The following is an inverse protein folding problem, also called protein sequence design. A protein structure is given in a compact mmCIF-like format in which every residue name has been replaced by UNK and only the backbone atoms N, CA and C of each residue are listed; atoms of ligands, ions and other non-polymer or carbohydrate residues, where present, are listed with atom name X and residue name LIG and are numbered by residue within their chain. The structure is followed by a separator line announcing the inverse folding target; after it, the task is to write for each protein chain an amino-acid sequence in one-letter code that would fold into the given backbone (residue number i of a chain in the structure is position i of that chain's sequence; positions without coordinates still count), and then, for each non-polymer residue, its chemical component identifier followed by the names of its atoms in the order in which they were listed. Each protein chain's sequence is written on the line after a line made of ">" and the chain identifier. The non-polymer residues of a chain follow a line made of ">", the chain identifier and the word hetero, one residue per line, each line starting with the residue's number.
data_IF_460645184606
#
_entry.id   IF_460645184606
#
_cell.length_a   1.000
_cell.length_b   1.000
_cell.length_c   1.000
_cell.angle_alpha   90.00
_cell.angle_beta   90.00
_cell.angle_gamma   90.00
#
_symmetry.space_group_name_H-M   'P 1'
#
loop_
_entity.id
_entity.type
_entity.pdbx_description
1 polymer ?
#
# COMPACT_ATOMS: atom_id res chain seq x y z
N UNK A 1 -17.81 6.93 -6.09
CA UNK A 1 -17.77 6.19 -7.22
C UNK A 1 -16.36 5.84 -7.82
N UNK A 2 -16.00 5.49 -6.82
CA UNK A 2 -14.26 4.39 -6.45
C UNK A 2 -14.25 3.41 -6.32
N UNK A 3 -15.01 2.34 -6.02
CA UNK A 3 -15.93 1.43 -5.17
C UNK A 3 -15.53 0.33 -6.26
N UNK A 4 -15.92 1.28 -7.72
CA UNK A 4 -16.06 0.58 -9.10
C UNK A 4 -14.63 -0.48 -9.63
N UNK A 5 -13.42 -0.40 -9.13
CA UNK A 5 -12.24 -1.17 -9.83
C UNK A 5 -11.42 -2.33 -8.85
N UNK A 6 -11.86 -2.27 -7.70
CA UNK A 6 -11.70 -3.20 -6.62
C UNK A 6 -11.87 -4.61 -6.32
N UNK A 7 -11.25 -5.47 -6.43
CA UNK A 7 -11.34 -6.52 -6.25
C UNK A 7 -12.23 -7.06 -4.51
N UNK A 8 -13.61 -7.10 -4.82
CA UNK A 8 -14.41 -6.99 -3.39
C UNK A 8 -13.98 -8.40 -2.72
N UNK A 9 -13.25 -9.78 -3.14
CA UNK A 9 -13.06 -10.27 -2.54
C UNK A 9 -11.31 -10.17 -1.72
N UNK A 10 -10.72 -9.67 -2.19
CA UNK A 10 -9.22 -9.30 -2.40
C UNK A 10 -9.32 -8.02 -1.58
N UNK A 11 -10.76 -7.25 -1.23
CA UNK A 11 -10.32 -5.96 0.12
C UNK A 11 -11.28 -6.88 1.14
N UNK A 12 -11.94 -7.98 1.20
CA UNK A 12 -13.13 -8.49 1.82
C UNK A 12 -12.27 -8.54 3.51
N UNK A 13 -11.21 -9.07 3.77
CA UNK A 13 -10.68 -8.49 5.13
C UNK A 13 -9.36 -7.60 5.10
N UNK A 14 -9.58 -6.29 4.58
CA UNK A 14 -8.59 -5.42 4.59
C UNK A 14 -9.28 -4.07 4.67
N UNK A 15 -8.50 -3.69 5.61
CA UNK A 15 -9.75 -2.22 6.01
C UNK A 15 -8.98 -0.56 5.34
N UNK A 16 -7.84 -0.50 5.24
CA UNK A 16 -7.24 0.60 4.65
C UNK A 16 -6.99 0.40 2.93
N UNK A 17 -6.61 1.30 2.52
CA UNK A 17 -5.98 1.35 0.82
C UNK A 17 -4.88 2.67 0.83
N UNK A 18 -3.97 1.97 -0.02
CA UNK A 18 -3.27 3.38 -0.48
C UNK A 18 -4.06 4.36 -1.44
N UNK A 19 -4.58 5.30 -0.59
CA UNK A 19 -5.07 6.19 -1.58
C UNK A 19 -4.61 7.43 -2.31
N UNK A 20 -3.64 7.87 -1.98
CA UNK A 20 -2.98 9.35 -2.76
C UNK A 20 -0.89 8.85 -2.95
N UNK A 21 -0.67 9.33 -3.52
CA UNK A 21 1.13 9.30 -3.68
C UNK A 21 1.13 7.57 -4.05
N UNK A 22 2.54 7.07 -3.46
CA UNK A 22 3.31 6.56 -3.79
C UNK A 22 2.27 5.07 -3.48
N UNK A 23 1.46 4.95 -2.69
CA UNK A 23 0.82 4.37 -1.86
C UNK A 23 -0.50 3.68 -3.03
N UNK A 24 -1.42 4.71 -3.49
CA UNK A 24 -2.53 4.41 -4.01
C UNK A 24 -1.48 4.07 -6.11
N UNK A 25 0.13 4.28 -5.92
CA UNK A 25 0.66 4.09 -7.28
C UNK A 25 0.79 2.29 -7.41
N UNK A 26 1.40 1.98 -6.42
CA UNK A 26 2.16 0.87 -6.09
C UNK A 26 1.05 0.21 -5.48
N UNK A 27 -0.24 0.24 -5.05
CA UNK A 27 -1.53 -0.78 -4.23
C UNK A 27 -1.45 -1.65 -4.74
N UNK A 28 -1.66 -2.60 -6.00
CA UNK A 28 -1.45 -3.77 -6.69
C UNK A 28 0.12 -4.60 -5.98
N UNK A 29 0.59 -3.70 -6.26
CA UNK A 29 1.99 -4.93 -5.54
C UNK A 29 2.21 -4.96 -3.84
N UNK A 30 1.52 -3.76 -3.09
CA UNK A 30 1.76 -3.56 -1.76
C UNK A 30 1.05 -3.90 -1.04
N UNK A 31 -0.28 -4.16 -1.33
CA UNK A 31 -1.68 -4.92 -1.26
C UNK A 31 -1.10 -6.68 -0.51
N UNK A 32 -0.85 -7.05 -1.35
CA UNK A 32 -0.51 -8.37 -1.48
C UNK A 32 -1.80 -8.92 -1.67
N UNK A 33 -2.06 -10.32 -1.25
CA UNK A 33 -3.65 -11.33 -1.03
C UNK A 33 -4.03 -11.48 0.06
N UNK A 34 -5.25 -11.35 -0.04
CA UNK A 34 -6.49 -11.57 0.97
C UNK A 34 -6.15 -13.58 1.59
N UNK A 35 -6.21 -14.02 2.63
CA UNK A 35 -6.12 -15.30 2.10
C UNK A 35 -7.72 -15.95 3.28
N UNK A 36 -8.40 -17.03 2.76
CA UNK A 36 -9.39 -17.37 3.68
C UNK A 36 -9.41 -18.28 4.19
N UNK A 37 -10.89 -18.44 5.04
CA UNK A 37 -10.99 -19.71 5.43
C UNK A 37 -12.55 -20.02 5.44
N UNK A 38 -12.34 -21.42 4.80
CA UNK A 38 -14.28 -22.20 4.65
C UNK A 38 -13.95 -23.08 6.01
N UNK A 39 -15.07 -22.35 6.89
CA UNK A 39 -15.84 -23.00 8.20
C UNK A 39 -16.91 -23.54 8.02
N UNK A 40 -17.23 -24.87 8.59
CA UNK A 40 -18.40 -25.51 9.51
C UNK A 40 -19.07 -24.87 10.20
N UNK A 41 -20.24 -24.13 9.88
CA UNK A 41 -21.43 -24.09 10.99
C UNK A 41 -22.46 -24.47 11.52
N UNK A 42 -22.61 -24.51 12.74
CA UNK A 42 -24.49 -24.90 13.09
C UNK A 42 -25.33 -24.18 12.69
N UNK A 43 -26.24 -24.48 13.08
CA UNK A 43 -27.38 -23.87 12.86
C UNK A 43 -27.77 -21.95 13.90
N UNK A 44 -26.87 -21.92 14.64
CA UNK A 44 -27.04 -20.91 15.47
C UNK A 44 -25.71 -20.03 15.02
N UNK A 45 -24.67 -20.33 14.09
CA UNK A 45 -23.56 -19.66 13.40
C UNK A 45 -22.81 -19.84 14.42
N UNK A 46 -22.41 -20.75 15.53
CA UNK A 46 -20.87 -21.28 16.11
C UNK A 46 -20.39 -22.07 14.60
N UNK A 47 -19.02 -21.69 14.97
CA UNK A 47 -18.10 -22.31 13.79
C UNK A 47 -17.75 -23.44 14.51
N UNK A 48 -17.68 -24.75 13.90
CA UNK A 48 -17.80 -26.02 14.53
C UNK A 48 -16.42 -26.41 14.46
N UNK A 49 -15.89 -26.30 12.95
CA UNK A 49 -14.74 -26.28 12.90
C UNK A 49 -14.19 -25.69 11.23
N UNK A 50 -12.69 -25.56 10.96
CA UNK A 50 -12.53 -25.01 9.70
C UNK A 50 -11.91 -26.08 8.80
N UNK A 51 -12.93 -26.20 7.55
CA UNK A 51 -12.60 -27.53 6.44
C UNK A 51 -11.65 -26.77 5.59
N UNK A 52 -11.02 -25.72 5.44
CA UNK A 52 -9.41 -25.74 4.34
C UNK A 52 -9.50 -24.14 4.75
N UNK A 53 -7.98 -23.83 4.68
CA UNK A 53 -7.65 -22.20 4.89
C UNK A 53 -6.60 -22.30 3.87
N UNK A 54 -6.30 -20.96 3.40
CA UNK A 54 -5.66 -20.43 2.64
C UNK A 54 -5.14 -19.40 3.35
N UNK A 55 -3.91 -19.51 3.33
CA UNK A 55 -3.34 -18.58 4.02
C UNK A 55 -2.67 -17.21 3.24
N UNK A 56 -2.93 -15.77 3.71
CA UNK A 56 -2.58 -14.76 2.86
C UNK A 56 -0.97 -14.53 2.49
N UNK A 57 -1.17 -13.97 0.95
CA UNK A 57 0.18 -13.50 0.42
C UNK A 57 0.37 -11.72 1.15
N UNK A 58 1.52 -11.82 2.04
CA UNK A 58 1.85 -10.50 1.82
C UNK A 58 2.46 -9.63 0.24
N UNK A 59 2.49 -8.38 0.78
CA UNK A 59 2.73 -7.62 -0.27
C UNK A 59 4.41 -7.60 -0.41
N UNK A 60 4.38 -6.69 -1.68
CA UNK A 60 6.05 -6.46 -1.73
C UNK A 60 6.67 -5.35 -1.32
N UNK A 61 7.80 -4.93 -0.68
CA UNK A 61 8.34 -3.95 -0.17
C UNK A 61 8.81 -3.95 -1.14
N UNK A 62 8.64 -1.87 -1.42
CA UNK A 62 9.54 -1.21 -2.35
C UNK A 62 10.15 -0.19 -1.74
N UNK A 63 11.61 -0.36 -3.07
CA UNK A 63 12.80 0.61 -2.26
C UNK A 63 12.66 1.88 -3.26
N UNK A 64 12.73 3.23 -2.58
CA UNK A 64 12.52 4.32 -3.41
C UNK A 64 13.70 4.70 -3.38
N UNK A 65 14.13 5.62 -4.25
CA UNK A 65 15.32 6.14 -4.57
C UNK A 65 15.55 7.81 -4.10
N UNK A 66 14.50 8.35 -2.93
CA UNK A 66 14.66 9.29 -2.40
C UNK A 66 15.89 9.31 -1.37
N UNK A 67 16.12 10.43 -1.28
CA UNK A 67 17.54 10.33 -0.28
C UNK A 67 17.08 10.65 1.58
N UNK A 68 16.43 10.55 2.12
CA UNK A 68 15.69 11.23 3.32
C UNK A 68 16.64 12.11 3.77
N UNK A 69 17.78 12.72 3.87
CA UNK A 69 18.72 13.57 4.22
C UNK A 69 18.41 14.39 3.16
N UNK A 70 18.51 14.11 2.46
CA UNK A 70 18.37 15.44 0.87
C UNK A 70 16.82 16.11 1.35
N UNK A 71 15.42 15.38 1.75
CA UNK A 71 13.93 15.39 1.46
C UNK A 71 13.85 16.20 3.13
N UNK A 72 14.77 16.20 3.92
CA UNK A 72 14.56 16.94 5.10
C UNK A 72 15.48 18.18 4.23
N UNK A 73 16.23 18.12 4.02
CA UNK A 73 17.08 19.32 4.00
C UNK A 73 15.91 20.34 2.81
N UNK A 74 15.70 19.96 1.76
CA UNK A 74 14.92 20.25 1.28
C UNK A 74 13.48 21.19 1.64
N UNK A 75 12.90 20.22 2.44
CA UNK A 75 11.95 20.82 3.36
C UNK A 75 12.36 21.65 4.08
N UNK A 76 13.03 21.60 5.13
CA UNK A 76 13.97 23.11 5.56
C UNK A 76 14.49 23.83 4.95
N UNK A 77 14.53 24.07 3.84
CA UNK A 77 15.08 25.21 3.00
C UNK A 77 13.53 26.05 2.47
N UNK A 78 12.55 24.96 2.26
CA UNK A 78 11.32 26.01 1.70
C UNK A 78 11.40 26.50 3.16
N UNK A 79 11.00 25.76 4.21
CA UNK A 79 10.74 26.42 5.66
C UNK A 79 9.26 26.98 5.68
N UNK A 80 8.13 25.99 5.52
CA UNK A 80 7.00 26.36 5.05
C UNK A 80 6.81 27.31 3.82
N UNK A 81 7.35 28.09 3.27
CA UNK A 81 7.04 29.10 2.16
C UNK A 81 6.17 27.86 0.60
N UNK A 82 5.40 28.57 0.57
CA UNK A 82 4.68 28.25 -0.80
C UNK A 82 5.68 28.07 -2.34
N UNK A 83 5.92 26.75 -2.80
CA UNK A 83 7.12 26.67 -3.62
C UNK A 83 7.02 24.72 -3.81
N UNK A 84 8.03 24.14 -4.32
CA UNK A 84 8.38 23.22 -4.72
C UNK A 84 9.93 22.55 -5.33
N UNK A 85 10.64 21.68 -4.33
CA UNK A 85 11.79 21.21 -5.07
C UNK A 85 11.42 20.31 -5.63
N UNK A 86 12.75 20.13 -6.67
CA UNK A 86 13.08 18.55 -7.21
C UNK A 86 14.28 18.47 -7.28
N UNK A 87 14.71 17.27 -6.60
CA UNK A 87 16.47 16.93 -6.72
C UNK A 87 16.06 15.73 -7.91
N UNK A 88 17.17 15.75 -9.09
CA UNK A 88 17.30 14.47 -9.87
C UNK A 88 18.58 13.55 -9.65
N UNK A 89 18.82 13.02 -10.00
CA UNK A 89 20.14 11.88 -10.41
C UNK A 89 20.17 11.88 -11.83
N UNK A 90 21.04 13.08 -12.43
CA UNK A 90 20.81 13.05 -13.92
C UNK A 90 20.97 12.19 -15.05
N UNK A 91 22.13 10.95 -14.60
CA UNK A 91 22.21 10.00 -14.79
C UNK A 91 21.77 9.18 -15.44
N UNK A 92 20.61 8.88 -14.11
CA UNK A 92 19.79 7.98 -13.99
C UNK A 92 18.55 8.38 -14.11
N UNK A 93 18.24 9.66 -13.95
CA UNK A 93 16.74 10.29 -13.93
C UNK A 93 15.96 9.74 -12.33
N UNK A 94 16.42 9.61 -11.64
CA UNK A 94 15.89 9.21 -10.25
C UNK A 94 15.59 10.52 -9.62
N UNK A 95 14.55 10.25 -9.21
CA UNK A 95 14.26 11.36 -7.69
C UNK A 95 15.16 11.30 -6.53
N UNK A 96 15.50 12.19 -6.01
CA UNK A 96 16.40 11.72 -4.79
C UNK A 96 15.51 12.62 -3.85
N UNK A 97 14.80 13.78 -4.11
CA UNK A 97 13.76 14.18 -3.56
C UNK A 97 12.63 15.70 -3.70
N UNK A 98 11.97 15.83 -3.23
CA UNK A 98 10.52 16.92 -4.13
C UNK A 98 9.78 17.03 -2.58
#
# INVERSE_FOLDING_TARGET
>A
AEVKQLDPVNYSGTHHIGKTGIERFYEDSLHGQVGYEEVETNARGRVLRVLKRTDPIPGKDITLTLDLALQEAAEAALAGRRGAVVALQPATGEVLAM
#
